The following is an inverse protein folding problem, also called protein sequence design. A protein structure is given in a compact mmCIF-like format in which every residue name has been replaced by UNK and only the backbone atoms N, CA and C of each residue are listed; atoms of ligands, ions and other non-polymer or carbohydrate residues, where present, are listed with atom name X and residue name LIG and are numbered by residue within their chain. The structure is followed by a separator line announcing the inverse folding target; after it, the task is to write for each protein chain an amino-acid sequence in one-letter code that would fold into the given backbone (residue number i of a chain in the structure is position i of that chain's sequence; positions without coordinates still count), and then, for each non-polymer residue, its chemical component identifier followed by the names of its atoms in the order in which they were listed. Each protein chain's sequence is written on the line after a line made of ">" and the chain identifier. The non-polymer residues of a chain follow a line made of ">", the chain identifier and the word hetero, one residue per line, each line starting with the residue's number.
data_IF_445525759912
#
_entry.id   IF_445525759912
#
_cell.length_a   1.000
_cell.length_b   1.000
_cell.length_c   1.000
_cell.angle_alpha   90.00
_cell.angle_beta   90.00
_cell.angle_gamma   90.00
#
_symmetry.space_group_name_H-M   'P 1'
#
loop_
_entity.id
_entity.type
_entity.pdbx_description
1 polymer ?
#
# COMPACT_ATOMS: atom_id res chain seq x y z
N UNK A 1 17.37 -15.66 -39.83
CA UNK A 1 18.18 -14.24 -38.76
C UNK A 1 16.67 -13.49 -38.01
N UNK A 2 16.49 -12.72 -38.75
CA UNK A 2 15.76 -11.90 -37.87
C UNK A 2 14.33 -12.21 -37.33
N UNK A 3 13.81 -12.78 -38.50
CA UNK A 3 12.48 -13.88 -38.16
C UNK A 3 13.13 -15.01 -37.32
N UNK A 4 13.44 -16.15 -37.52
CA UNK A 4 14.19 -17.00 -36.51
C UNK A 4 14.44 -16.35 -35.09
N UNK A 5 15.47 -15.59 -34.79
CA UNK A 5 15.59 -14.77 -33.58
C UNK A 5 13.95 -14.48 -32.46
N UNK A 6 13.07 -13.78 -33.91
CA UNK A 6 11.87 -13.57 -33.31
C UNK A 6 11.20 -15.02 -32.98
N UNK A 7 11.43 -15.81 -33.25
CA UNK A 7 10.95 -17.46 -33.08
C UNK A 7 11.18 -18.01 -32.11
N UNK A 8 12.81 -17.70 -31.68
CA UNK A 8 13.23 -18.62 -30.56
C UNK A 8 12.57 -17.56 -29.28
N UNK A 9 12.30 -16.79 -29.28
CA UNK A 9 11.39 -15.53 -28.31
C UNK A 9 12.58 -14.81 -27.33
N UNK A 10 14.03 -15.00 -28.16
CA UNK A 10 14.97 -14.52 -27.58
C UNK A 10 15.60 -13.05 -27.55
N UNK A 11 15.24 -12.14 -26.69
CA UNK A 11 15.10 -10.52 -26.92
C UNK A 11 16.96 -10.69 -27.44
N UNK A 12 16.73 -9.23 -28.35
CA UNK A 12 17.97 -9.27 -29.27
C UNK A 12 18.07 -7.51 -29.78
N UNK A 13 18.58 -6.60 -29.79
CA UNK A 13 18.59 -5.92 -30.27
C UNK A 13 19.78 -5.37 -31.62
N UNK A 14 19.68 -4.55 -32.77
CA UNK A 14 20.20 -4.93 -33.94
C UNK A 14 21.10 -3.51 -33.92
N UNK A 15 22.80 -3.92 -33.71
CA UNK A 15 24.21 -2.96 -33.74
C UNK A 15 24.04 -2.36 -35.41
N UNK A 16 23.36 -0.72 -35.80
CA UNK A 16 24.09 -0.36 -37.01
C UNK A 16 25.58 0.22 -36.81
N UNK A 17 26.64 -0.98 -37.59
CA UNK A 17 27.86 0.00 -37.60
C UNK A 17 28.06 0.89 -38.86
N UNK A 18 28.24 2.12 -38.17
CA UNK A 18 28.66 3.31 -39.11
C UNK A 18 29.78 3.87 -38.87
N UNK A 19 30.87 4.39 -39.63
CA UNK A 19 31.86 5.27 -39.39
C UNK A 19 31.77 6.77 -38.59
N UNK A 20 30.22 7.14 -38.94
CA UNK A 20 29.98 8.44 -38.07
C UNK A 20 28.14 8.12 -38.26
N UNK A 21 28.24 7.57 -36.53
CA UNK A 21 26.79 7.00 -36.13
C UNK A 21 25.89 8.23 -35.82
N UNK A 22 26.59 9.15 -35.46
CA UNK A 22 25.29 10.81 -35.77
C UNK A 22 24.88 11.40 -36.58
N UNK A 23 25.34 10.72 -37.77
CA UNK A 23 24.90 11.46 -39.22
C UNK A 23 23.41 11.40 -39.90
N UNK A 24 22.83 12.41 -40.05
CA UNK A 24 21.21 12.38 -40.23
C UNK A 24 21.06 10.63 -41.10
N UNK A 25 21.80 10.51 -41.99
CA UNK A 25 21.10 9.39 -43.62
C UNK A 25 21.32 8.12 -42.37
N UNK A 26 22.38 8.04 -41.13
CA UNK A 26 22.23 6.93 -40.51
C UNK A 26 21.15 6.71 -39.28
N UNK A 27 21.49 7.48 -38.89
CA UNK A 27 19.78 7.59 -37.96
C UNK A 27 18.42 7.86 -38.57
N UNK A 28 18.16 7.64 -39.80
CA UNK A 28 17.02 7.93 -40.59
C UNK A 28 17.08 6.39 -41.05
N UNK A 29 17.96 5.72 -41.07
CA UNK A 29 18.11 4.24 -41.27
C UNK A 29 17.90 3.49 -39.91
N UNK A 30 18.73 4.11 -38.78
CA UNK A 30 18.53 3.26 -37.61
C UNK A 30 16.76 3.44 -37.75
N UNK A 31 15.77 4.44 -37.81
CA UNK A 31 14.71 4.80 -37.31
C UNK A 31 13.94 3.56 -38.15
N UNK A 32 13.93 3.54 -39.49
CA UNK A 32 13.56 2.38 -40.26
C UNK A 32 13.63 1.62 -39.73
N UNK A 33 14.94 0.69 -39.72
CA UNK A 33 14.99 -0.31 -39.61
C UNK A 33 14.24 -0.69 -37.88
N UNK A 34 13.84 0.00 -36.93
CA UNK A 34 13.41 0.15 -35.49
C UNK A 34 11.61 0.01 -35.93
N UNK A 35 10.93 0.85 -36.79
CA UNK A 35 9.90 0.33 -37.16
C UNK A 35 9.73 -0.80 -37.61
N UNK A 36 10.45 -1.07 -38.86
CA UNK A 36 9.93 -2.57 -39.91
C UNK A 36 10.51 -3.86 -39.32
N UNK A 37 11.07 -3.71 -38.00
CA UNK A 37 11.48 -4.73 -37.30
C UNK A 37 10.81 -4.75 -35.98
N UNK A 38 10.30 -3.49 -35.44
CA UNK A 38 9.53 -3.24 -33.69
C UNK A 38 10.57 -4.05 -32.67
N UNK A 39 11.95 -3.85 -32.69
CA UNK A 39 13.11 -4.03 -31.95
C UNK A 39 14.14 -3.14 -32.25
N UNK A 40 14.91 -2.35 -30.96
CA UNK A 40 15.47 -1.38 -30.79
C UNK A 40 16.93 -1.25 -31.78
N UNK A 41 17.48 -0.33 -32.58
CA UNK A 41 18.16 -0.26 -33.47
C UNK A 41 19.30 0.63 -33.00
N UNK A 42 20.34 0.44 -32.43
CA UNK A 42 21.25 1.14 -31.78
C UNK A 42 22.91 1.46 -33.10
N UNK A 43 22.81 2.53 -33.42
CA UNK A 43 24.03 2.94 -34.48
C UNK A 43 25.15 3.56 -33.48
N UNK A 44 26.11 2.84 -33.57
CA UNK A 44 27.79 2.98 -33.44
C UNK A 44 28.77 2.42 -34.23
N UNK A 45 29.67 3.53 -33.78
CA UNK A 45 30.90 2.68 -34.70
C UNK A 45 31.82 1.89 -33.72
N UNK A 46 31.41 0.96 -34.27
CA UNK A 46 32.44 -0.81 -34.38
C UNK A 46 33.88 -0.81 -33.76
N UNK A 47 34.31 0.28 -34.57
CA UNK A 47 36.12 0.50 -34.12
C UNK A 47 36.07 1.31 -33.20
N UNK A 48 35.42 2.07 -32.77
CA UNK A 48 35.78 3.18 -31.59
C UNK A 48 34.97 2.92 -30.48
N UNK A 49 34.27 1.49 -30.42
CA UNK A 49 33.40 1.31 -29.34
C UNK A 49 34.25 1.78 -27.76
N UNK A 50 33.29 2.53 -27.01
CA UNK A 50 34.08 3.04 -25.86
C UNK A 50 33.07 2.11 -24.67
N UNK A 51 33.31 1.76 -23.43
CA UNK A 51 33.14 1.65 -22.56
C UNK A 51 31.35 1.52 -22.19
N UNK A 52 31.45 3.11 -22.52
CA UNK A 52 29.87 3.63 -22.52
C UNK A 52 28.95 2.88 -23.51
N UNK A 53 29.57 2.40 -24.32
CA UNK A 53 28.88 2.35 -25.54
C UNK A 53 28.39 0.86 -25.66
N UNK A 54 29.62 -0.01 -24.73
CA UNK A 54 29.29 -1.09 -24.73
C UNK A 54 27.98 -1.61 -23.36
N UNK A 55 28.18 -1.04 -22.31
CA UNK A 55 26.94 -0.77 -21.18
C UNK A 55 25.87 -0.05 -22.20
N UNK A 56 25.52 0.46 -22.88
CA UNK A 56 24.52 1.00 -23.36
C UNK A 56 23.95 -0.04 -24.28
N UNK A 57 24.93 -1.02 -24.96
CA UNK A 57 23.99 -2.28 -25.74
C UNK A 57 23.77 -3.08 -25.20
N UNK A 58 24.64 -3.69 -23.72
CA UNK A 58 23.81 -4.48 -22.87
C UNK A 58 22.67 -4.31 -22.37
N UNK A 59 22.50 -3.01 -21.80
CA UNK A 59 21.25 -2.10 -21.05
C UNK A 59 19.97 -2.69 -22.03
N UNK A 60 20.48 -1.51 -23.00
CA UNK A 60 18.97 -1.77 -24.31
C UNK A 60 18.86 -3.44 -25.11
N UNK A 61 19.54 -4.58 -24.48
CA UNK A 61 19.48 -5.74 -24.24
C UNK A 61 18.75 -6.06 -23.52
N UNK A 62 18.76 -5.81 -22.40
CA UNK A 62 18.43 -6.24 -21.10
C UNK A 62 16.76 -5.70 -20.90
N UNK A 63 16.89 -4.81 -21.52
CA UNK A 63 15.57 -4.35 -21.30
C UNK A 63 14.48 -4.68 -22.49
N UNK A 64 14.99 -5.59 -23.34
CA UNK A 64 14.33 -6.41 -24.56
C UNK A 64 13.64 -7.71 -23.53
N UNK A 65 14.15 -8.12 -22.37
CA UNK A 65 13.87 -9.29 -22.05
C UNK A 65 12.29 -9.03 -21.66
N UNK A 66 11.67 -10.44 -21.49
CA UNK A 66 10.51 -11.04 -21.04
C UNK A 66 9.92 -10.59 -19.80
N UNK A 67 9.45 -9.97 -19.30
CA UNK A 67 9.18 -9.86 -18.02
C UNK A 67 8.60 -11.24 -17.38
N UNK A 68 8.44 -11.52 -16.23
CA UNK A 68 8.18 -12.96 -15.88
C UNK A 68 7.47 -12.69 -14.86
N UNK A 69 7.35 -11.26 -13.41
CA UNK A 69 6.69 -11.21 -12.76
C UNK A 69 6.73 -9.60 -12.16
N UNK A 70 5.27 -9.05 -12.35
CA UNK A 70 4.80 -7.88 -11.96
C UNK A 70 4.42 -7.52 -10.41
N UNK A 71 4.81 -7.51 -9.30
CA UNK A 71 4.37 -7.12 -8.01
C UNK A 71 4.14 -6.15 -8.02
N UNK A 72 3.06 -5.31 -7.36
CA UNK A 72 2.03 -4.26 -7.03
C UNK A 72 2.22 -4.17 -5.84
N UNK A 73 3.18 -3.18 -5.13
CA UNK A 73 2.81 -2.33 -3.91
C UNK A 73 1.83 -1.48 -4.23
N UNK A 74 0.61 -2.14 -2.86
CA UNK A 74 -0.28 -1.33 -2.73
C UNK A 74 -0.33 -0.34 -1.08
N UNK A 75 -1.01 0.91 -0.71
CA UNK A 75 -0.91 1.40 0.84
C UNK A 75 -1.76 0.22 1.85
N UNK A 76 -1.12 0.20 2.41
CA UNK A 76 -1.33 -1.36 3.67
C UNK A 76 -2.57 -1.14 4.23
N UNK A 77 -3.58 0.06 4.16
CA UNK A 77 -4.85 -0.33 4.25
C UNK A 77 -5.88 -0.57 3.15
N UNK A 78 -5.52 -0.39 2.43
CA UNK A 78 -5.96 -1.67 1.16
C UNK A 78 -6.22 -3.04 1.21
N UNK A 79 -5.03 -3.43 2.19
CA UNK A 79 -5.07 -4.62 2.66
C UNK A 79 -6.05 -4.92 3.66
N UNK A 80 -7.06 -4.39 4.29
CA UNK A 80 -7.43 -4.52 5.73
C UNK A 80 -9.03 -4.75 4.93
N UNK A 81 -8.65 -3.56 3.36
CA UNK A 81 -10.45 -3.96 2.86
C UNK A 81 -10.67 -4.94 2.65
N UNK A 82 -12.11 -5.80 2.79
CA UNK A 82 -13.01 -6.65 2.26
C UNK A 82 -12.81 -7.16 1.09
N UNK A 83 -12.94 -8.30 0.41
CA UNK A 83 -12.10 -8.47 -0.93
C UNK A 83 -13.42 -8.24 -1.67
N UNK A 84 -15.00 -7.94 -1.40
CA UNK A 84 -16.16 -7.27 -2.05
C UNK A 84 -15.71 -5.68 -2.14
N UNK A 85 -14.72 -5.00 -1.73
CA UNK A 85 -14.93 -3.81 -1.63
C UNK A 85 -14.67 -3.41 -3.13
N UNK A 86 -15.84 -2.54 -3.26
CA UNK A 86 -15.36 -1.31 -4.50
C UNK A 86 -13.95 -0.91 -5.09
N UNK A 87 -13.31 -0.36 -4.45
CA UNK A 87 -12.23 -0.03 -4.37
C UNK A 87 -11.30 -0.95 -5.03
N UNK A 88 -11.12 -1.85 -4.33
CA UNK A 88 -10.57 -3.57 -4.45
C UNK A 88 -10.87 -3.80 -5.97
N UNK A 89 -11.48 -4.00 -6.60
CA UNK A 89 -12.24 -4.44 -7.81
C UNK A 89 -11.92 -3.41 -8.82
N UNK A 90 -12.20 -2.06 -8.52
CA UNK A 90 -11.59 -1.33 -9.54
C UNK A 90 -10.06 -0.74 -9.44
N UNK A 91 -9.13 -0.98 -8.99
CA UNK A 91 -7.85 -1.38 -8.31
C UNK A 91 -7.54 -2.34 -9.67
N UNK A 92 -7.64 -3.65 -8.75
CA UNK A 92 -7.92 -4.65 -9.82
C UNK A 92 -7.79 -4.81 -11.31
N UNK A 93 -8.97 -4.82 -11.98
CA UNK A 93 -9.18 -4.14 -13.03
C UNK A 93 -8.78 -3.09 -13.91
N UNK A 94 -8.22 -1.87 -13.30
CA UNK A 94 -6.77 -0.91 -13.65
C UNK A 94 -5.87 -1.90 -13.98
N UNK A 95 -5.30 -2.28 -12.77
CA UNK A 95 -4.29 -3.04 -13.05
C UNK A 95 -4.09 -4.25 -14.10
N UNK A 96 -5.10 -5.04 -14.34
CA UNK A 96 -5.16 -5.93 -15.63
C UNK A 96 -5.17 -5.94 -16.84
N UNK A 97 -5.78 -4.62 -16.89
CA UNK A 97 -6.11 -3.82 -18.00
C UNK A 97 -4.59 -2.83 -18.43
N UNK A 98 -4.32 -2.45 -17.71
CA UNK A 98 -2.80 -1.87 -18.16
C UNK A 98 -1.55 -2.62 -18.22
N UNK A 99 -1.64 -4.36 -17.55
CA UNK A 99 -0.47 -5.20 -17.59
C UNK A 99 -0.70 -6.43 -18.85
N UNK A 100 -2.28 -6.35 -19.05
CA UNK A 100 -2.45 -7.20 -20.32
C UNK A 100 -1.81 -7.43 -21.59
N UNK A 101 -0.96 -6.17 -22.14
CA UNK A 101 -0.48 -6.12 -23.34
C UNK A 101 1.03 -5.85 -23.10
N UNK A 102 1.79 -5.88 -21.74
CA UNK A 102 3.21 -5.88 -21.16
C UNK A 102 3.72 -6.70 -21.31
N UNK A 103 4.46 -6.99 -22.35
CA UNK A 103 5.51 -8.04 -23.37
C UNK A 103 6.93 -7.95 -22.15
N UNK A 104 7.93 -6.89 -22.40
CA UNK A 104 8.62 -6.86 -22.47
C UNK A 104 9.07 -5.29 -21.37
N UNK A 105 10.60 -5.68 -20.39
CA UNK A 105 10.50 -4.71 -19.48
C UNK A 105 10.60 -3.13 -20.40
N UNK A 106 11.06 -2.89 -21.35
CA UNK A 106 10.98 -1.56 -21.73
C UNK A 106 9.53 -0.94 -21.49
N UNK A 107 8.33 -1.88 -21.77
CA UNK A 107 6.67 -1.33 -21.83
C UNK A 107 6.69 -1.47 -20.39
N UNK A 108 6.92 -1.35 -19.37
CA UNK A 108 6.61 -1.22 -17.94
C UNK A 108 6.67 0.19 -17.33
N UNK A 109 6.84 0.99 -18.11
CA UNK A 109 6.65 2.41 -18.32
C UNK A 109 5.54 3.20 -18.15
N UNK A 110 4.84 2.59 -19.71
CA UNK A 110 3.77 2.72 -19.99
C UNK A 110 2.23 2.14 -18.99
N UNK A 111 2.84 1.39 -18.80
CA UNK A 111 1.84 0.88 -17.61
C UNK A 111 2.28 1.13 -16.16
N UNK A 112 3.12 1.58 -15.69
CA UNK A 112 2.60 2.55 -14.71
C UNK A 112 1.95 4.18 -15.11
N UNK A 113 2.27 4.34 -15.90
CA UNK A 113 1.49 5.76 -16.54
C UNK A 113 0.03 5.14 -17.04
N UNK A 114 -0.85 4.31 -17.31
CA UNK A 114 -1.72 4.11 -17.14
C UNK A 114 -2.40 3.73 -16.04
N UNK A 115 -2.06 3.01 -15.22
CA UNK A 115 -2.19 2.89 -14.03
C UNK A 115 -2.27 4.19 -13.08
N UNK A 116 -1.36 5.15 -13.58
CA UNK A 116 -1.72 6.49 -12.92
C UNK A 116 -2.34 7.23 -13.43
N UNK A 117 -3.01 7.04 -14.37
CA UNK A 117 -4.40 8.14 -15.04
C UNK A 117 -5.95 7.33 -13.77
N UNK A 118 -5.73 6.23 -12.86
CA UNK A 118 -6.86 5.90 -12.45
C UNK A 118 -7.33 7.20 -11.50
N UNK A 119 -8.65 7.85 -11.44
CA UNK A 119 -9.21 8.55 -10.53
C UNK A 119 -8.58 8.67 -8.92
N UNK A 120 -8.59 7.04 -8.47
CA UNK A 120 -8.24 7.16 -7.14
C UNK A 120 -6.64 6.92 -6.97
N UNK A 121 -6.07 7.41 -8.10
CA UNK A 121 -4.34 6.91 -8.24
C UNK A 121 -3.99 8.14 -7.91
N UNK A 122 -2.77 8.66 -6.93
CA UNK A 122 -2.13 10.09 -7.52
C UNK A 122 -0.52 9.63 -8.07
N UNK A 123 0.26 8.69 -7.75
CA UNK A 123 0.92 8.45 -8.37
C UNK A 123 1.09 6.72 -8.72
N UNK A 124 1.99 6.34 -9.59
CA UNK A 124 2.08 4.89 -9.74
C UNK A 124 3.73 4.64 -10.47
N UNK A 125 5.07 4.32 -9.75
CA UNK A 125 5.77 4.78 -9.99
C UNK A 125 6.97 3.40 -9.80
N UNK A 126 7.87 3.24 -10.54
CA UNK A 126 8.69 1.72 -10.74
C UNK A 126 9.55 1.63 -9.50
N UNK A 127 9.62 1.24 -8.59
CA UNK A 127 10.25 0.89 -7.61
C UNK A 127 11.93 -0.01 -7.46
N UNK A 128 11.53 -0.93 -8.54
CA UNK A 128 13.00 -1.50 -8.65
C UNK A 128 12.57 -2.74 -9.77
N UNK A 129 13.66 -2.83 -10.63
CA UNK A 129 13.51 -3.83 -11.62
C UNK A 129 14.64 -4.72 -11.57
N UNK A 130 14.40 -5.71 -11.48
CA UNK A 130 15.55 -6.33 -11.60
C UNK A 130 15.59 -7.42 -13.24
N UNK A 131 16.39 -6.69 -13.98
CA UNK A 131 16.75 -6.95 -15.70
C UNK A 131 17.44 -8.56 -16.02
N UNK A 132 17.78 -8.99 -14.71
CA UNK A 132 18.62 -9.91 -14.85
C UNK A 132 17.75 -11.70 -15.15
N UNK A 133 16.34 -11.21 -14.09
CA UNK A 133 15.51 -12.01 -14.06
C UNK A 133 13.73 -11.51 -14.15
N UNK A 134 13.39 -10.46 -14.61
CA UNK A 134 12.12 -9.71 -15.21
C UNK A 134 11.33 -9.67 -14.20
N UNK A 135 11.71 -9.26 -13.06
CA UNK A 135 10.99 -8.85 -11.65
C UNK A 135 10.98 -7.53 -11.83
N UNK A 136 9.59 -6.69 -11.73
CA UNK A 136 9.49 -5.96 -11.53
C UNK A 136 8.81 -5.43 -10.38
N UNK A 137 9.22 -4.31 -9.61
CA UNK A 137 7.93 -3.83 -8.65
C UNK A 137 7.47 -2.33 -9.15
N UNK A 138 6.37 -2.43 -8.93
CA UNK A 138 5.79 -1.34 -9.00
C UNK A 138 5.26 -0.34 -7.71
N UNK A 139 5.23 0.27 -7.13
CA UNK A 139 4.88 1.69 -5.97
C UNK A 139 3.36 2.34 -6.63
N UNK A 140 2.20 1.97 -5.47
CA UNK A 140 1.39 2.94 -6.78
C UNK A 140 0.86 3.45 -5.11
N UNK A 141 0.50 4.74 -5.11
CA UNK A 141 0.18 6.25 -4.07
C UNK A 141 -1.23 6.45 -4.30
N UNK A 142 -2.11 6.14 -3.50
CA UNK A 142 -3.48 6.56 -3.47
C UNK A 142 -3.57 8.07 -3.45
N UNK A 143 -4.55 8.80 -3.56
CA UNK A 143 -4.86 10.17 -3.43
C UNK A 143 -5.53 9.96 -1.79
N UNK A 144 -5.08 11.06 -1.20
CA UNK A 144 -5.59 11.10 0.29
C UNK A 144 -6.79 11.13 0.49
N UNK A 145 -8.08 11.91 -0.36
CA UNK A 145 -9.51 11.78 -0.61
C UNK A 145 -9.95 10.41 -0.46
N UNK A 146 -9.14 9.58 -1.20
CA UNK A 146 -10.03 8.16 -1.04
C UNK A 146 -9.55 7.18 0.44
N UNK A 147 -8.00 8.01 1.01
CA UNK A 147 -7.97 7.55 2.27
C UNK A 147 -8.95 7.69 3.26
N UNK A 148 -9.29 8.82 3.48
CA UNK A 148 -10.51 9.36 4.43
C UNK A 148 -12.10 8.71 4.13
N UNK A 149 -12.17 8.71 2.64
CA UNK A 149 -13.39 8.05 2.33
C UNK A 149 -13.31 7.11 2.71
N UNK A 150 -12.50 6.09 2.79
CA UNK A 150 -13.11 4.39 3.03
C UNK A 150 -12.98 4.76 4.59
N UNK A 151 -12.51 5.07 5.24
CA UNK A 151 -12.03 5.73 6.77
C UNK A 151 -13.90 5.68 6.87
N UNK A 152 -14.19 6.53 6.63
CA UNK A 152 -15.49 7.42 6.69
C UNK A 152 -16.56 6.34 6.40
N UNK A 153 -16.55 5.32 5.35
CA UNK A 153 -17.29 4.04 5.18
C UNK A 153 -17.39 3.03 6.36
N UNK A 154 -15.80 2.82 6.30
CA UNK A 154 -15.51 1.37 7.70
C UNK A 154 -15.89 2.04 9.16
N UNK A 155 -16.21 3.54 9.32
CA UNK A 155 -16.44 4.00 10.74
C UNK A 155 -17.90 4.60 10.50
N UNK A 156 -18.54 4.40 9.52
CA UNK A 156 -20.27 4.68 9.15
C UNK A 156 -20.08 6.23 9.81
N UNK A 157 -18.98 6.77 9.63
CA UNK A 157 -19.18 7.89 10.58
C UNK A 157 -18.30 8.80 9.54
N UNK A 158 -18.53 10.93 9.55
CA UNK A 158 -17.49 11.65 8.28
C UNK A 158 -16.26 11.71 9.02
N UNK A 159 -14.86 11.02 8.48
CA UNK A 159 -14.11 11.31 8.58
C UNK A 159 -12.97 12.35 6.92
N UNK A 160 -13.20 13.59 7.70
CA UNK A 160 -12.72 13.98 6.06
C UNK A 160 -11.31 14.93 6.19
N UNK A 161 -10.58 14.38 7.68
CA UNK A 161 -9.02 14.68 8.23
C UNK A 161 -8.55 14.01 9.21
N UNK A 162 -7.15 14.27 9.80
CA UNK A 162 -6.29 13.40 10.62
C UNK A 162 -6.51 13.87 11.69
N UNK A 163 -6.82 15.25 12.02
CA UNK A 163 -7.78 16.02 13.44
C UNK A 163 -8.92 15.21 14.04
N UNK A 164 -9.74 15.20 13.04
CA UNK A 164 -11.26 13.86 13.12
C UNK A 164 -10.89 12.77 13.43
N UNK A 165 -10.15 11.95 12.70
CA UNK A 165 -9.16 10.86 13.12
C UNK A 165 -8.90 10.53 14.01
N UNK A 166 -7.98 11.32 14.85
CA UNK A 166 -7.40 11.29 16.10
C UNK A 166 -8.68 11.71 17.10
N UNK A 167 -9.94 12.88 16.99
CA UNK A 167 -10.79 13.00 17.46
C UNK A 167 -12.06 11.45 18.03
N UNK A 168 -12.01 11.24 16.55
CA UNK A 168 -12.48 9.46 16.39
C UNK A 168 -12.39 8.46 17.27
N UNK A 169 -11.05 8.30 17.47
CA UNK A 169 -9.74 7.45 17.95
C UNK A 169 -10.19 7.62 19.29
N UNK A 170 -9.76 8.86 19.72
CA UNK A 170 -9.62 9.60 21.39
C UNK A 170 -11.77 9.26 22.11
N UNK A 171 -12.09 9.50 21.06
CA UNK A 171 -14.20 9.60 21.47
C UNK A 171 -14.29 7.97 22.13
N UNK A 172 -13.75 7.09 21.04
CA UNK A 172 -13.90 5.64 20.87
C UNK A 172 -13.43 5.23 21.78
N UNK A 173 -11.77 5.67 22.22
CA UNK A 173 -11.62 5.05 23.35
C UNK A 173 -11.92 5.35 24.66
N UNK A 174 -12.34 7.18 25.08
CA UNK A 174 -13.22 7.02 25.88
C UNK A 174 -14.38 6.39 26.15
N UNK A 175 -15.48 6.20 25.54
CA UNK A 175 -16.38 5.03 25.16
C UNK A 175 -16.22 3.82 25.25
N UNK A 176 -15.35 2.93 25.18
CA UNK A 176 -14.67 1.56 25.15
C UNK A 176 -14.48 1.45 26.81
N UNK A 177 -13.24 2.21 27.55
CA UNK A 177 -13.29 2.50 28.46
C UNK A 177 -14.64 2.20 29.53
N UNK A 178 -15.48 3.29 28.89
CA UNK A 178 -17.09 3.46 29.92
C UNK A 178 -18.00 2.11 29.69
N UNK A 179 -18.01 1.79 28.83
CA UNK A 179 -18.21 0.47 28.00
C UNK A 179 -17.49 -0.72 29.08
N UNK A 180 -16.42 -1.04 28.85
CA UNK A 180 -16.06 -1.77 29.44
C UNK A 180 -16.29 -1.84 30.94
N UNK A 181 -16.83 -0.31 31.64
CA UNK A 181 -17.05 -1.02 33.19
C UNK A 181 -18.42 -1.63 33.21
N UNK A 182 -19.37 -1.66 32.16
CA UNK A 182 -20.98 -2.25 32.11
C UNK A 182 -20.82 -3.31 31.33
N UNK A 183 -19.93 -4.13 30.46
CA UNK A 183 -19.93 -4.99 29.89
C UNK A 183 -20.14 -6.13 30.41
N UNK A 184 -19.42 -6.17 31.59
CA UNK A 184 -19.62 -7.38 32.78
C UNK A 184 -20.98 -7.52 33.14
N UNK A 185 -21.66 -6.35 33.72
CA UNK A 185 -23.10 -6.29 33.96
C UNK A 185 -24.38 -6.50 33.02
N UNK A 186 -24.27 -6.72 31.68
CA UNK A 186 -24.93 -6.84 30.62
C UNK A 186 -24.85 -8.13 30.09
N UNK A 187 -23.76 -8.93 30.26
CA UNK A 187 -23.03 -10.23 29.78
C UNK A 187 -24.12 -10.96 31.04
N UNK A 188 -24.42 -10.39 32.53
CA UNK A 188 -24.77 -10.75 33.30
C UNK A 188 -26.52 -10.85 33.48
N UNK A 189 -26.78 -9.67 33.07
CA UNK A 189 -28.30 -9.37 32.82
C UNK A 189 -28.84 -10.46 31.42
N UNK A 190 -27.67 -10.50 30.60
CA UNK A 190 -28.20 -11.34 29.54
C UNK A 190 -28.37 -13.49 30.06
N UNK A 191 -27.53 -13.47 30.76
CA UNK A 191 -27.11 -14.78 31.35
C UNK A 191 -28.36 -15.02 32.63
N UNK A 192 -28.68 -14.01 33.65
CA UNK A 192 -28.85 -14.47 34.67
C UNK A 192 -30.25 -13.44 35.34
N UNK A 193 -30.87 -12.15 33.84
CA UNK A 193 -31.60 -11.67 34.23
C UNK A 193 -31.54 -10.16 35.24
N UNK A 194 -30.30 -10.30 35.54
CA UNK A 194 -29.77 -8.94 36.46
C UNK A 194 -28.72 -8.88 36.53
N UNK A 195 -27.71 -7.81 36.61
CA UNK A 195 -25.90 -7.37 36.08
C UNK A 195 -25.45 -6.50 37.30
N UNK A 196 -25.03 -6.35 37.65
CA UNK A 196 -24.06 -5.94 38.88
C UNK A 196 -23.18 -4.43 38.13
N UNK A 197 -23.20 -3.83 37.96
CA UNK A 197 -21.40 -3.03 37.71
C UNK A 197 -20.62 -2.25 38.82
N UNK A 198 -19.66 -3.32 39.25
CA UNK A 198 -18.67 -3.21 40.09
C UNK A 198 -17.80 -1.73 40.20
N UNK A 199 -17.70 -0.90 40.82
CA UNK A 199 -17.18 0.46 40.69
C UNK A 199 -15.36 0.32 40.59
N UNK A 200 -14.64 0.66 39.75
CA UNK A 200 -13.69 0.84 39.96
C UNK A 200 -12.58 1.70 40.81
N UNK A 201 -11.45 1.04 40.95
CA UNK A 201 -11.12 1.45 42.31
C UNK A 201 -10.25 2.94 42.13
N UNK A 202 -10.18 3.54 41.13
CA UNK A 202 -10.45 5.14 40.89
C UNK A 202 -11.85 5.88 41.11
N UNK A 203 -12.91 5.35 41.54
CA UNK A 203 -14.13 5.57 41.96
C UNK A 203 -14.82 5.29 43.46
N UNK A 204 -13.24 4.86 44.26
CA UNK A 204 -13.47 4.48 45.25
C UNK A 204 -13.68 6.05 46.26
N UNK A 205 -14.17 6.49 47.08
CA UNK A 205 -14.17 7.49 47.91
C UNK A 205 -13.66 7.27 49.12
N UNK A 206 -12.95 7.36 49.79
CA UNK A 206 -12.59 7.51 51.06
C UNK A 206 -13.14 8.17 52.07
N UNK A 207 -13.71 7.34 52.85
CA UNK A 207 -14.59 8.17 53.95
C UNK A 207 -14.00 8.56 54.88
N UNK A 208 -14.33 9.54 56.01
CA UNK A 208 -13.74 9.95 56.80
C UNK A 208 -13.03 9.12 57.94
N UNK A 209 -11.78 9.14 58.76
CA UNK A 209 -11.65 8.22 59.16
C UNK A 209 -11.86 8.24 60.57
N UNK A 210 -12.33 7.20 61.19
CA UNK A 210 -13.22 6.61 62.55
C UNK A 210 -11.84 5.89 63.40
N UNK A 211 -11.30 6.69 64.36
CA UNK A 211 -10.40 6.10 65.56
C UNK A 211 -11.24 5.15 66.42
N UNK A 212 -10.66 4.06 66.39
CA UNK A 212 -11.06 2.82 67.21
C UNK A 212 -10.21 2.66 68.68
N UNK A 213 -10.35 2.62 69.90
CA UNK A 213 -9.95 2.46 70.68
C UNK A 213 -10.11 1.28 71.30
N UNK A 214 -9.22 0.38 71.68
CA UNK A 214 -9.12 -1.14 71.84
C UNK A 214 -7.90 -1.43 72.89
N UNK A 215 -8.31 -1.12 74.05
CA UNK A 215 -7.27 -1.79 75.01
C UNK A 215 -6.00 -0.99 74.80
N UNK A 216 -5.90 0.07 75.47
CA UNK A 216 -4.71 1.18 75.38
C UNK A 216 -4.33 1.34 74.18
N UNK A 217 -4.40 0.98 72.85
CA UNK A 217 -4.30 1.18 71.57
C UNK A 217 -5.02 1.44 71.01
N UNK A 218 -4.72 2.70 69.98
CA UNK A 218 -5.54 3.53 69.03
C UNK A 218 -5.11 2.87 67.96
N UNK A 219 -6.25 2.69 66.85
CA UNK A 219 -6.48 2.38 65.21
C UNK A 219 -7.09 3.07 65.05
N UNK A 220 -6.58 3.21 63.57
CA UNK A 220 -7.58 4.12 62.36
C UNK A 220 -8.16 2.91 61.57
N UNK A 221 -9.62 3.16 62.01
CA UNK A 221 -10.51 2.53 60.39
C UNK A 221 -11.00 3.06 58.98
N UNK A 222 -9.97 2.99 58.44
CA UNK A 222 -10.44 3.76 56.97
C UNK A 222 -11.80 2.80 56.37
N UNK A 223 -12.92 3.55 55.95
CA UNK A 223 -13.38 2.89 54.93
C UNK A 223 -13.61 3.37 53.39
N UNK A 224 -13.44 2.80 52.60
CA UNK A 224 -14.10 3.29 51.34
C UNK A 224 -15.44 2.69 50.80
N UNK A 225 -15.75 3.57 49.98
CA UNK A 225 -17.55 3.51 49.51
C UNK A 225 -17.37 4.14 47.78
N UNK A 226 -17.75 3.24 46.87
CA UNK A 226 -18.00 3.96 45.72
C UNK A 226 -19.73 3.35 45.21
N UNK A 227 -20.19 4.11 44.30
CA UNK A 227 -21.70 3.73 43.48
C UNK A 227 -22.13 2.64 43.21
N UNK A 228 -22.99 1.51 43.27
CA UNK A 228 -22.69 0.52 42.02
C UNK A 228 -24.04 0.82 41.47
N UNK A 229 -24.10 0.04 40.29
CA UNK A 229 -25.31 0.80 39.32
C UNK A 229 -25.82 -0.79 38.86
N UNK A 230 -26.98 -0.60 38.93
CA UNK A 230 -27.82 -2.29 38.96
C UNK A 230 -28.57 -1.96 37.75
N UNK A 231 -28.50 -3.03 36.69
CA UNK A 231 -28.83 -3.23 35.64
C UNK A 231 -30.23 -4.08 35.53
N UNK A 232 -31.38 -4.21 34.98
CA UNK A 232 -32.61 -5.13 35.22
C UNK A 232 -33.22 -5.06 33.42
#
# INVERSE_FOLDING_TARGET
>A
MVKELKEINKPFIIVLNSVSPSSTPVQQMRFELEQKYNVPVMAVNCLQLNQSDIFSIIETVLFEFGIQEIKISLPGYTSSLGNDHWLKKELYAVILDSTKNISKIREINNAADNIAKCEYIDNASIQSTNLGNGKIVIDIKMKDNIYYKILSEAANTEIASDAQLMKYVTDLSAMQKEYNKVAYALEEVKSKGYGIVTPNIDELVLEEPQIVKHGGRFGVKLRASAPSIHVA
#
